data_IF_581830359993
#
_entry.id   IF_581830359993
#
_cell.length_a   1.000
_cell.length_b   1.000
_cell.length_c   1.000
_cell.angle_alpha   90.00
_cell.angle_beta   90.00
_cell.angle_gamma   90.00
#
_symmetry.space_group_name_H-M   'P 1'
#
loop_
_entity.id
_entity.type
_entity.pdbx_description
1 polymer ?
#
# COMPACT_ATOMS: atom_id res chain seq x y z
N UNK A 1 -12.70 -21.85 -0.70
CA UNK A 1 -13.01 -20.55 0.30
C UNK A 1 -12.20 -19.40 -0.12
N UNK A 2 -10.97 -19.54 -0.06
CA UNK A 2 -10.38 -18.22 -0.11
C UNK A 2 -10.28 -17.40 -1.71
N UNK A 3 -10.47 -18.12 -2.46
CA UNK A 3 -10.28 -17.34 -4.15
C UNK A 3 -11.38 -16.62 -4.11
N UNK A 4 -12.72 -16.54 -3.58
CA UNK A 4 -13.83 -15.89 -3.78
C UNK A 4 -13.23 -14.64 -2.66
N UNK A 5 -12.85 -14.49 -1.58
CA UNK A 5 -12.56 -13.98 -0.96
C UNK A 5 -11.61 -12.79 -0.92
N UNK A 6 -10.14 -13.26 -2.08
CA UNK A 6 -9.27 -12.59 -2.44
C UNK A 6 -9.81 -11.68 -4.06
N UNK A 7 -11.09 -11.82 -4.21
CA UNK A 7 -11.49 -10.97 -5.55
C UNK A 7 -12.05 -10.14 -4.84
N UNK A 8 -12.72 -9.86 -3.93
CA UNK A 8 -13.56 -8.99 -2.83
C UNK A 8 -12.60 -8.00 -2.49
N UNK A 9 -11.48 -8.10 -1.78
CA UNK A 9 -10.01 -8.03 -1.78
C UNK A 9 -9.36 -6.96 -3.15
N UNK A 10 -9.65 -8.04 -3.85
CA UNK A 10 -8.79 -7.10 -4.90
C UNK A 10 -9.97 -5.80 -5.09
N UNK A 11 -11.13 -6.05 -5.39
CA UNK A 11 -12.19 -5.18 -6.23
C UNK A 11 -12.70 -4.09 -4.63
N UNK A 12 -12.09 -4.08 -3.59
CA UNK A 12 -11.71 -3.03 -2.65
C UNK A 12 -10.72 -2.10 -3.20
N UNK A 13 -9.48 -3.00 -3.42
CA UNK A 13 -8.46 -2.83 -4.08
C UNK A 13 -8.56 -1.56 -5.03
N UNK A 14 -8.86 -2.04 -5.93
CA UNK A 14 -9.25 -1.22 -7.33
C UNK A 14 -10.14 -0.24 -6.52
N UNK A 15 -11.47 -0.08 -6.05
CA UNK A 15 -11.83 0.97 -5.44
C UNK A 15 -11.44 2.12 -5.03
N UNK A 16 -9.97 1.29 -3.82
CA UNK A 16 -9.72 2.66 -2.86
C UNK A 16 -8.66 3.41 -3.87
N UNK A 17 -7.75 2.25 -4.84
CA UNK A 17 -7.44 3.21 -5.95
C UNK A 17 -7.67 4.12 -6.80
N UNK A 18 -8.86 3.68 -7.22
CA UNK A 18 -10.00 5.27 -8.19
C UNK A 18 -10.07 6.44 -7.55
N UNK A 19 -10.58 5.81 -5.82
CA UNK A 19 -10.88 6.87 -4.90
C UNK A 19 -9.50 7.83 -4.79
N UNK A 20 -8.07 7.18 -4.30
CA UNK A 20 -7.29 7.79 -4.59
C UNK A 20 -6.73 8.55 -5.48
N UNK A 21 -6.48 8.40 -6.75
CA UNK A 21 -6.19 8.76 -7.85
C UNK A 21 -7.48 9.65 -8.56
N UNK A 22 -8.61 9.62 -7.80
CA UNK A 22 -9.49 11.35 -8.01
C UNK A 22 -9.23 12.41 -7.08
N UNK A 23 -9.12 11.54 -5.48
CA UNK A 23 -8.75 12.77 -4.99
C UNK A 23 -7.23 13.42 -4.83
N UNK A 24 -5.97 12.61 -5.35
CA UNK A 24 -4.91 13.75 -5.99
C UNK A 24 -5.26 14.04 -6.56
N UNK A 25 -5.90 13.97 -8.08
CA UNK A 25 -6.20 14.91 -9.14
C UNK A 25 -6.80 15.91 -8.82
N UNK A 26 -7.76 16.17 -7.55
CA UNK A 26 -8.66 17.30 -7.48
C UNK A 26 -7.89 18.47 -6.49
N UNK A 27 -7.02 17.37 -5.27
CA UNK A 27 -6.00 18.42 -4.27
C UNK A 27 -5.14 19.04 -5.39
N UNK A 28 -4.77 18.29 -6.21
CA UNK A 28 -3.26 19.04 -7.49
C UNK A 28 -4.43 20.01 -8.17
N UNK A 29 -5.42 19.73 -8.89
CA UNK A 29 -6.07 20.73 -9.11
C UNK A 29 -6.76 22.19 -8.55
N UNK A 30 -6.79 22.06 -7.54
CA UNK A 30 -7.30 23.15 -6.68
C UNK A 30 -6.85 23.60 -5.50
N UNK A 31 -6.06 22.71 -5.43
CA UNK A 31 -4.79 23.07 -4.00
C UNK A 31 -3.56 23.57 -4.53
N UNK A 32 -3.12 24.37 -2.85
CA UNK A 32 -1.22 24.34 -3.33
C UNK A 32 -0.62 23.95 -1.86
N UNK A 33 -0.16 22.94 -2.73
CA UNK A 33 0.06 21.81 -1.62
C UNK A 33 1.19 22.38 -0.73
N UNK A 34 1.93 23.55 -0.95
CA UNK A 34 3.26 23.94 -0.29
C UNK A 34 2.75 25.02 0.97
N UNK A 35 1.56 25.94 0.53
CA UNK A 35 0.60 26.55 1.82
C UNK A 35 -0.18 25.66 2.59
N UNK A 36 -0.51 24.79 2.10
CA UNK A 36 -1.19 24.19 2.97
C UNK A 36 -0.67 23.08 3.79
N UNK A 37 0.32 22.13 3.19
CA UNK A 37 0.96 21.79 4.15
C UNK A 37 2.03 22.29 5.02
N UNK A 38 1.85 23.73 5.16
CA UNK A 38 2.71 24.61 5.74
C UNK A 38 1.74 24.53 7.27
N UNK A 39 0.36 24.69 7.30
CA UNK A 39 -0.66 24.77 7.82
C UNK A 39 -0.54 23.25 8.72
N UNK A 40 -0.89 22.39 7.82
CA UNK A 40 -1.08 20.77 8.23
C UNK A 40 0.07 20.31 9.41
N UNK A 41 1.41 21.24 9.52
CA UNK A 41 2.39 21.16 10.09
C UNK A 41 2.48 21.85 11.32
N UNK A 42 1.63 22.70 11.53
CA UNK A 42 1.28 23.55 12.39
C UNK A 42 0.18 23.14 13.05
N UNK A 43 -0.78 22.86 12.67
CA UNK A 43 -1.53 21.66 13.70
C UNK A 43 -1.39 20.81 14.49
N UNK A 44 -1.44 20.24 15.93
CA UNK A 44 -0.80 19.06 16.42
C UNK A 44 -1.53 17.56 16.02
N UNK A 45 -2.99 17.86 15.36
CA UNK A 45 -3.62 16.86 15.04
C UNK A 45 -3.20 16.52 13.45
N UNK A 46 -2.73 17.43 12.76
CA UNK A 46 -1.99 16.90 11.31
C UNK A 46 -0.62 16.57 11.81
N UNK A 47 0.04 17.13 12.53
CA UNK A 47 1.18 16.15 12.80
C UNK A 47 0.78 15.00 12.99
N UNK A 48 -0.19 14.70 14.04
CA UNK A 48 0.00 13.12 14.78
C UNK A 48 -0.64 12.57 13.30
N UNK A 49 -1.53 13.20 12.11
CA UNK A 49 -2.14 12.48 11.29
C UNK A 49 -0.77 11.85 10.24
N UNK A 50 -0.06 12.73 9.90
CA UNK A 50 1.19 12.48 9.64
C UNK A 50 2.32 11.30 10.26
N UNK A 51 2.17 11.12 11.37
CA UNK A 51 3.05 9.74 11.86
C UNK A 51 2.36 8.82 11.65
N UNK A 52 1.25 8.92 11.98
CA UNK A 52 -0.20 7.88 11.72
C UNK A 52 0.34 7.34 9.79
N UNK A 53 -0.03 8.10 9.09
CA UNK A 53 0.32 7.70 7.74
C UNK A 53 1.49 7.17 7.51
N UNK A 54 2.73 7.63 7.99
CA UNK A 54 4.32 7.10 7.56
C UNK A 54 4.51 5.89 8.46
N UNK A 55 3.59 5.53 9.53
CA UNK A 55 3.72 4.42 10.45
C UNK A 55 3.23 3.22 9.77
N UNK A 56 1.90 3.70 9.07
CA UNK A 56 1.04 2.71 8.23
C UNK A 56 1.96 2.16 6.95
N UNK A 57 2.40 3.55 6.03
CA UNK A 57 3.60 3.34 5.12
C UNK A 57 4.54 2.27 5.56
N UNK A 58 5.32 2.31 6.47
CA UNK A 58 6.55 2.01 6.70
C UNK A 58 5.81 0.30 7.14
N UNK A 59 5.01 -0.49 7.53
CA UNK A 59 4.06 -1.48 7.87
C UNK A 59 3.81 -1.83 6.59
N UNK A 60 3.55 -1.48 5.72
CA UNK A 60 2.94 -2.02 4.33
C UNK A 60 4.47 -1.87 3.56
N UNK A 61 5.36 -1.10 3.79
CA UNK A 61 6.45 -1.75 2.95
C UNK A 61 7.51 -2.93 3.78
N UNK A 62 7.03 -2.76 5.21
CA UNK A 62 7.71 -4.52 5.60
C UNK A 62 7.02 -5.48 5.27
N UNK A 63 5.52 -5.34 4.87
CA UNK A 63 4.67 -6.18 4.26
C UNK A 63 5.70 -6.78 2.63
N UNK A 64 5.59 -5.86 1.99
CA UNK A 64 6.29 -6.03 0.52
C UNK A 64 7.80 -6.52 0.83
N UNK A 65 8.44 -5.90 1.48
CA UNK A 65 9.74 -6.24 1.75
C UNK A 65 10.19 -7.61 2.35
N UNK A 66 8.89 -8.42 3.04
CA UNK A 66 8.54 -9.75 2.93
C UNK A 66 8.04 -10.50 2.07
N UNK A 67 7.17 -9.85 1.03
CA UNK A 67 6.44 -10.67 0.33
C UNK A 67 7.09 -10.89 -1.17
N UNK A 68 8.28 -9.50 -1.42
CA UNK A 68 8.69 -9.32 -2.41
C UNK A 68 10.63 -10.07 -2.34
N UNK A 69 11.22 -11.07 -3.12
CA UNK A 69 12.83 -11.95 -3.00
C UNK A 69 13.15 -10.76 -3.48
N UNK A 70 13.28 -9.79 -4.72
CA UNK A 70 13.68 -9.14 -5.47
C UNK A 70 14.29 -7.34 -4.83
N UNK A 71 15.49 -7.85 -4.34
CA UNK A 71 15.57 -5.63 -3.43
C UNK A 71 15.26 -5.16 -4.54
N UNK A 72 15.72 -4.98 -6.18
CA UNK A 72 15.19 -3.65 -6.93
C UNK A 72 13.22 -3.49 -6.65
N UNK A 73 12.74 -4.54 -6.66
CA UNK A 73 11.42 -4.75 -6.82
C UNK A 73 10.61 -3.64 -5.17
N UNK A 74 11.30 -4.05 -4.01
CA UNK A 74 11.15 -3.78 -2.56
C UNK A 74 11.62 -2.47 -3.10
N UNK A 75 12.75 -1.73 -3.06
CA UNK A 75 12.79 -0.31 -3.15
C UNK A 75 12.27 0.49 -4.34
N UNK A 76 11.67 -0.32 -5.27
CA UNK A 76 11.00 0.45 -6.51
C UNK A 76 9.31 1.01 -5.68
N UNK A 77 9.05 -0.11 -4.49
CA UNK A 77 7.27 0.08 -4.07
C UNK A 77 7.77 0.89 -2.99
N UNK A 78 8.77 1.12 -1.91
CA UNK A 78 9.45 1.84 -0.66
C UNK A 78 9.31 3.43 -1.83
N UNK A 79 10.04 3.32 -2.76
CA UNK A 79 10.41 4.59 -3.57
C UNK A 79 8.29 4.98 -3.70
N UNK A 80 7.97 4.28 -4.46
CA UNK A 80 6.41 4.21 -4.58
C UNK A 80 5.55 4.77 -3.66
N UNK A 81 5.59 4.13 -2.28
CA UNK A 81 5.38 4.78 -1.06
C UNK A 81 5.41 6.39 -0.61
N UNK A 82 6.62 6.79 -0.61
CA UNK A 82 6.99 8.05 -0.46
C UNK A 82 6.43 9.24 -1.03
N UNK A 83 6.63 8.52 -2.00
CA UNK A 83 5.81 9.55 -3.67
C UNK A 83 4.40 9.37 -4.02
N UNK A 84 3.77 8.39 -3.58
CA UNK A 84 2.57 8.46 -4.06
C UNK A 84 1.23 7.87 -2.34
N UNK A 85 2.48 7.82 -1.57
CA UNK A 85 1.51 7.51 -0.40
C UNK A 85 0.94 6.20 -0.60
N UNK A 86 -0.55 6.43 -0.15
CA UNK A 86 -1.74 4.91 0.40
C UNK A 86 -1.64 4.70 -1.61
N UNK A 87 -1.53 5.52 -2.35
CA UNK A 87 -2.44 4.68 -3.73
C UNK A 87 -1.42 3.53 -3.93
N UNK A 88 0.15 3.73 -3.12
CA UNK A 88 0.91 2.55 -4.03
C UNK A 88 0.93 1.53 -3.48
N UNK A 89 0.70 1.89 -2.10
CA UNK A 89 -0.07 0.64 -0.96
C UNK A 89 -1.49 0.41 -2.03
N UNK A 90 -2.88 0.83 -2.34
CA UNK A 90 -3.88 0.08 -2.79
C UNK A 90 -3.33 -0.61 -4.63
N UNK A 91 -2.86 -0.40 -4.86
CA UNK A 91 -1.76 -0.78 -5.97
C UNK A 91 -1.32 -1.78 -5.70
N UNK A 92 -0.55 -2.15 -4.77
CA UNK A 92 0.14 -3.32 -4.38
C UNK A 92 -0.84 -4.42 -3.59
N UNK A 93 -2.17 -3.83 -3.16
CA UNK A 93 -2.93 -4.82 -2.67
C UNK A 93 -3.39 -5.59 -3.84
N UNK A 94 -4.05 -5.14 -4.60
CA UNK A 94 -4.62 -5.38 -6.27
C UNK A 94 -3.76 -6.39 -6.79
N UNK A 95 -2.47 -6.18 -6.79
CA UNK A 95 -1.30 -7.13 -7.37
C UNK A 95 -1.15 -8.25 -6.80
N UNK A 96 -1.14 -8.37 -5.57
CA UNK A 96 -1.21 -9.35 -4.66
C UNK A 96 -2.60 -9.98 -4.52
N UNK A 97 -3.21 -9.24 -4.51
CA UNK A 97 -5.00 -9.90 -4.98
C UNK A 97 -5.09 -11.06 -6.03
N UNK A 98 -3.65 -10.97 -7.09
CA UNK A 98 -3.90 -11.93 -8.25
C UNK A 98 -3.43 -13.27 -7.74
N UNK A 99 -3.06 -13.65 -6.31
CA UNK A 99 -3.16 -14.90 -6.18
C UNK A 99 -3.76 -15.49 -5.85
N UNK A 100 -4.02 -17.08 -5.84
CA UNK A 100 -4.76 -18.01 -6.10
C UNK A 100 -5.46 -18.72 -4.23
N UNK A 101 -4.49 -18.29 -3.61
CA UNK A 101 -4.74 -18.62 -2.25
C UNK A 101 -3.90 -17.34 -1.20
N UNK A 102 -4.55 -17.92 0.04
CA UNK A 102 -4.03 -16.73 1.03
C UNK A 102 -3.08 -16.87 1.29
N UNK A 103 -1.98 -18.23 0.82
CA UNK A 103 -0.20 -18.06 1.70
C UNK A 103 -0.12 -17.68 0.62
N UNK A 104 -0.24 -17.63 -0.65
CA UNK A 104 0.50 -16.81 -2.00
C UNK A 104 0.12 -15.67 -1.93
N UNK A 105 -1.11 -15.32 -1.41
CA UNK A 105 -1.50 -13.28 -1.03
C UNK A 105 -0.52 -12.67 0.32
N UNK A 106 -0.40 -13.57 1.43
CA UNK A 106 0.39 -12.87 2.19
C UNK A 106 2.35 -13.12 2.01
N UNK A 107 2.35 -13.88 1.74
CA UNK A 107 3.97 -14.52 1.42
C UNK A 107 4.43 -14.45 0.41
N UNK A 108 3.79 -14.32 -0.70
CA UNK A 108 4.49 -13.53 -2.46
C UNK A 108 5.16 -14.92 -2.83
N UNK A 109 6.46 -14.43 -2.95
CA UNK A 109 7.32 -15.20 -3.56
C UNK A 109 8.24 -16.51 -2.41
N UNK A 110 7.52 -16.06 -0.99
CA UNK A 110 7.98 -16.68 -0.13
C UNK A 110 7.42 -17.65 0.22
N UNK A 111 5.87 -18.05 -0.18
CA UNK A 111 4.90 -18.62 -0.18
C UNK A 111 5.16 -20.47 -0.26
N UNK A 112 6.37 -20.81 -1.06
CA UNK A 112 7.20 -21.81 -1.02
C UNK A 112 7.77 -22.62 -0.16
N UNK A 113 8.35 -21.78 1.04
CA UNK A 113 9.18 -21.79 2.04
C UNK A 113 8.13 -21.75 3.13
N UNK A 114 6.57 -20.85 3.35
CA UNK A 114 5.94 -20.71 4.22
C UNK A 114 5.25 -22.52 4.35
N UNK A 115 5.52 -22.73 3.18
CA UNK A 115 4.69 -24.10 3.39
C UNK A 115 5.45 -25.75 3.30
N UNK A 116 6.67 -25.57 2.76
CA UNK A 116 7.57 -26.63 3.56
C UNK A 116 7.27 -26.40 5.29
N UNK A 117 7.79 -25.39 5.97
CA UNK A 117 7.66 -25.56 7.56
C UNK A 117 6.56 -25.68 7.86
N UNK A 118 5.56 -25.91 7.50
CA UNK A 118 3.91 -26.31 8.21
C UNK A 118 3.85 -27.77 7.94
N UNK A 119 5.14 -28.51 7.22
CA UNK A 119 4.34 -29.98 7.48
C UNK A 119 5.32 -30.52 8.46
#
# INVERSE_FOLDING_TARGET
MGHEQIKKVRLLGLGATAIMVVALAVAFATGDFASEGSQILGLPWGRMSLVDLYIGAALIGGWIAHRERSWPRILAWWLALIVLGHLASAIYVVAAAKSTDWTTFWSGSNASSVRSDAR
#
